data_IF_397281263421
#
_entry.id   IF_397281263421
#
_cell.length_a   1.000
_cell.length_b   1.000
_cell.length_c   1.000
_cell.angle_alpha   90.00
_cell.angle_beta   90.00
_cell.angle_gamma   90.00
#
_symmetry.space_group_name_H-M   'P 1'
#
loop_
_entity.id
_entity.type
_entity.pdbx_description
1 polymer ?
#
# COMPACT_ATOMS: atom_id res chain seq x y z
N UNK A 1 -16.91 2.00 1.13
CA UNK A 1 -16.42 3.12 2.12
C UNK A 1 -16.60 2.19 3.14
N UNK A 2 -17.95 2.98 3.64
CA UNK A 2 -18.62 2.04 4.67
C UNK A 2 -18.16 0.67 5.82
N UNK A 3 -18.23 -0.37 4.61
CA UNK A 3 -18.31 -1.95 4.59
C UNK A 3 -16.56 -2.28 4.53
N UNK A 4 -15.29 -1.40 4.52
CA UNK A 4 -14.06 -0.90 4.15
C UNK A 4 -13.45 -1.05 5.65
N UNK A 5 -14.02 0.36 6.30
CA UNK A 5 -13.46 0.85 7.64
C UNK A 5 -13.67 -0.34 8.76
N UNK A 6 -14.97 -0.74 8.27
CA UNK A 6 -15.11 -2.22 9.42
C UNK A 6 -14.50 -3.10 8.91
N UNK A 7 -13.57 -3.59 8.29
CA UNK A 7 -12.31 -4.28 7.77
C UNK A 7 -10.93 -3.97 8.60
N UNK A 8 -10.98 -3.27 9.06
CA UNK A 8 -9.51 -2.05 9.12
C UNK A 8 -9.35 -2.99 10.21
N UNK A 9 -7.95 -3.23 10.29
CA UNK A 9 -7.30 -4.43 11.25
C UNK A 9 -6.87 -3.42 12.50
N UNK A 10 -7.55 -2.60 13.19
CA UNK A 10 -7.62 -2.21 14.46
C UNK A 10 -7.26 -2.94 15.25
N UNK A 11 -6.22 -2.73 16.82
CA UNK A 11 -5.06 -2.91 17.84
C UNK A 11 -6.34 -3.95 18.43
N UNK A 12 -5.66 -5.04 18.58
CA UNK A 12 -6.24 -5.96 19.74
C UNK A 12 -6.17 -5.68 21.38
N UNK A 13 -7.52 -5.25 21.96
CA UNK A 13 -7.72 -4.92 23.46
C UNK A 13 -8.61 -3.48 23.37
N UNK A 14 -9.11 -2.50 22.14
CA UNK A 14 -9.96 -1.73 22.14
C UNK A 14 -11.10 -1.86 22.40
N UNK A 15 -11.98 -1.07 23.45
CA UNK A 15 -13.46 -1.42 23.28
C UNK A 15 -14.02 -1.15 22.34
N UNK A 16 -15.24 -1.19 22.17
CA UNK A 16 -16.20 -1.03 20.96
C UNK A 16 -16.25 0.48 20.71
N UNK A 17 -16.29 1.44 21.94
CA UNK A 17 -16.66 2.39 21.54
C UNK A 17 -15.73 3.69 21.27
N UNK A 18 -13.99 2.78 21.68
CA UNK A 18 -13.09 3.65 21.00
C UNK A 18 -13.02 3.24 19.92
N UNK A 19 -13.38 2.52 19.30
CA UNK A 19 -13.39 1.38 17.53
C UNK A 19 -14.55 2.25 17.16
N UNK A 20 -15.52 2.46 17.91
CA UNK A 20 -16.51 3.21 16.95
C UNK A 20 -16.17 4.78 16.92
N UNK A 21 -15.36 5.53 17.42
CA UNK A 21 -14.74 6.91 17.70
C UNK A 21 -13.66 6.97 16.08
N UNK A 22 -12.87 6.20 16.57
CA UNK A 22 -12.09 6.00 15.33
C UNK A 22 -12.29 5.99 14.29
N UNK A 23 -13.51 4.78 13.92
CA UNK A 23 -14.19 4.46 12.50
C UNK A 23 -14.69 5.97 12.23
N UNK A 24 -15.47 6.42 13.09
CA UNK A 24 -15.79 8.07 12.67
C UNK A 24 -15.01 8.85 12.03
N UNK A 25 -13.56 8.72 13.00
CA UNK A 25 -12.78 9.77 12.78
C UNK A 25 -11.87 9.64 11.67
N UNK A 26 -11.70 8.58 11.25
CA UNK A 26 -11.31 7.70 9.89
C UNK A 26 -12.10 8.27 9.05
N UNK A 27 -13.70 7.96 8.51
CA UNK A 27 -14.45 8.37 8.19
C UNK A 27 -14.57 9.73 7.44
N UNK A 28 -15.05 10.62 8.72
CA UNK A 28 -14.34 12.39 8.63
C UNK A 28 -13.00 12.63 7.78
N UNK A 29 -11.92 12.19 8.30
CA UNK A 29 -10.59 12.24 7.48
C UNK A 29 -10.87 11.96 6.03
N UNK A 30 -10.92 10.84 5.34
CA UNK A 30 -11.30 10.31 4.05
C UNK A 30 -12.16 11.55 3.61
N UNK A 31 -13.30 11.71 3.96
CA UNK A 31 -14.45 12.28 3.34
C UNK A 31 -13.97 14.08 2.90
N UNK A 32 -12.98 14.40 4.02
CA UNK A 32 -12.55 16.17 4.34
C UNK A 32 -11.79 16.19 2.98
N UNK A 33 -10.69 14.94 2.42
CA UNK A 33 -9.68 15.07 1.68
C UNK A 33 -10.36 15.36 0.38
N UNK A 34 -11.41 14.39 0.24
CA UNK A 34 -11.98 14.03 -1.37
C UNK A 34 -12.95 15.26 -1.32
N UNK A 35 -13.73 15.91 -0.15
CA UNK A 35 -14.85 17.13 -0.44
C UNK A 35 -13.58 18.18 -1.02
N UNK A 36 -12.47 18.42 -0.02
CA UNK A 36 -11.51 19.24 -0.37
C UNK A 36 -10.32 19.56 -2.08
N UNK A 37 -10.52 18.05 -2.52
CA UNK A 37 -10.21 17.70 -3.77
C UNK A 37 -11.06 17.29 -4.64
N UNK A 38 -12.06 17.28 -5.38
CA UNK A 38 -13.05 17.05 -6.04
C UNK A 38 -12.55 15.87 -7.39
N UNK A 39 -11.28 16.40 -7.46
CA UNK A 39 -10.49 15.16 -8.89
C UNK A 39 -10.14 13.93 -8.41
N UNK A 40 -10.14 13.64 -6.99
CA UNK A 40 -9.78 12.59 -6.42
C UNK A 40 -10.95 11.64 -6.13
N UNK A 41 -10.43 10.35 -6.89
CA UNK A 41 -11.33 9.30 -6.32
C UNK A 41 -11.04 8.56 -5.46
N UNK A 42 -12.06 8.04 -4.49
CA UNK A 42 -11.75 6.49 -3.58
C UNK A 42 -11.60 5.43 -4.18
N UNK A 43 -10.44 4.59 -3.86
CA UNK A 43 -10.11 3.28 -3.87
C UNK A 43 -10.19 2.46 -3.19
N UNK A 44 -10.39 1.35 -3.35
CA UNK A 44 -10.57 0.17 -2.13
C UNK A 44 -9.03 -0.04 -1.71
N UNK A 45 -9.03 0.35 -0.60
CA UNK A 45 -7.25 0.37 0.14
C UNK A 45 -6.60 1.58 0.74
N UNK A 46 -7.61 2.45 0.25
CA UNK A 46 -7.03 4.24 1.21
C UNK A 46 -7.47 4.29 2.24
N UNK A 47 -8.15 3.41 3.04
CA UNK A 47 -8.76 3.59 4.11
C UNK A 47 -7.74 3.14 4.78
N UNK A 48 -6.52 1.64 4.11
CA UNK A 48 -5.63 1.61 5.15
C UNK A 48 -4.43 2.39 5.48
N UNK A 49 -4.20 3.00 4.69
CA UNK A 49 -3.15 4.68 4.76
C UNK A 49 -3.85 5.35 5.43
N UNK A 50 -5.33 5.65 5.67
CA UNK A 50 -5.61 7.07 6.49
C UNK A 50 -5.73 6.31 8.32
N UNK A 51 -5.96 4.94 8.66
CA UNK A 51 -5.49 4.91 9.46
C UNK A 51 -4.46 4.90 10.03
N UNK A 52 -3.87 4.05 9.41
CA UNK A 52 -2.13 3.96 9.44
C UNK A 52 -1.70 5.39 10.24
N UNK A 53 -2.12 6.42 9.45
CA UNK A 53 -2.10 7.77 9.87
C UNK A 53 -2.85 8.18 10.75
N UNK A 54 -4.09 7.83 11.62
CA UNK A 54 -4.69 8.11 12.77
C UNK A 54 -4.31 7.69 13.75
N UNK A 55 -3.56 6.54 13.71
CA UNK A 55 -3.20 5.64 14.64
C UNK A 55 -2.02 6.42 15.02
N UNK A 56 -0.96 7.00 14.01
CA UNK A 56 0.28 7.50 14.25
C UNK A 56 0.39 8.62 14.71
N UNK A 57 -0.26 9.22 14.05
CA UNK A 57 0.08 11.49 14.01
C UNK A 57 -1.46 11.56 14.92
N UNK A 58 -2.74 10.98 14.95
CA UNK A 58 -3.98 11.23 15.14
C UNK A 58 -4.39 12.42 14.45
N UNK A 59 -5.82 12.73 14.38
CA UNK A 59 -6.38 13.52 13.37
C UNK A 59 -6.15 14.17 12.93
N UNK A 60 -5.68 15.05 13.60
CA UNK A 60 -5.31 16.72 12.64
C UNK A 60 -4.16 16.79 12.05
N UNK A 61 -3.09 16.41 12.14
CA UNK A 61 -1.51 16.03 11.54
C UNK A 61 -1.98 14.72 10.51
N UNK A 62 -2.85 13.80 10.56
CA UNK A 62 -3.02 12.79 9.85
C UNK A 62 -4.12 13.05 9.00
N UNK A 63 -4.77 14.15 9.00
CA UNK A 63 -6.01 15.09 7.96
C UNK A 63 -4.65 15.63 7.12
N UNK A 64 -4.18 16.35 7.53
CA UNK A 64 -2.82 16.77 6.56
C UNK A 64 -2.05 16.19 5.69
N UNK A 65 -1.15 15.36 6.63
CA UNK A 65 -0.72 14.12 5.78
C UNK A 65 -1.05 13.24 4.78
N UNK A 66 -2.70 12.93 4.72
CA UNK A 66 -3.13 12.47 4.54
C UNK A 66 -3.51 13.46 2.93
N UNK A 67 -4.21 14.44 2.76
CA UNK A 67 -4.22 15.63 1.90
C UNK A 67 -3.35 15.67 0.83
N UNK A 68 -1.77 15.38 1.79
CA UNK A 68 -1.08 15.87 0.73
C UNK A 68 -0.31 14.14 -0.26
N UNK A 69 -0.31 13.19 0.66
CA UNK A 69 0.31 12.29 -0.12
C UNK A 69 -1.33 12.03 -1.02
N UNK A 70 -1.95 12.27 -1.12
CA UNK A 70 -3.33 11.69 -2.08
C UNK A 70 -3.21 12.71 -3.48
N UNK A 71 -2.69 14.62 -3.11
CA UNK A 71 -2.24 14.68 -4.28
C UNK A 71 -0.93 14.91 -4.94
N UNK A 72 0.04 14.06 -4.45
CA UNK A 72 1.28 13.52 -4.60
C UNK A 72 1.45 12.07 -4.83
N UNK A 73 1.45 11.85 -3.83
CA UNK A 73 2.36 9.78 -3.91
C UNK A 73 1.16 9.04 -4.24
N UNK A 74 -0.25 9.40 -3.96
CA UNK A 74 -0.79 8.12 -4.20
C UNK A 74 -2.26 9.27 -4.81
N UNK A 75 -1.92 10.14 -6.02
CA UNK A 75 -2.84 10.77 -6.74
C UNK A 75 -2.99 9.81 -7.90
N UNK A 76 -2.26 9.18 -8.52
CA UNK A 76 -1.94 7.99 -9.83
C UNK A 76 -3.09 6.88 -9.51
N UNK A 77 -2.79 6.50 -8.30
CA UNK A 77 -4.11 5.78 -7.83
C UNK A 77 -5.52 6.25 -7.58
N UNK A 78 -5.77 7.40 -7.56
CA UNK A 78 -7.51 7.99 -7.17
C UNK A 78 -7.43 8.96 -8.31
N UNK A 79 -7.38 8.51 -9.71
CA UNK A 79 -7.71 8.64 -10.74
C UNK A 79 -8.83 7.95 -11.31
N UNK A 80 -9.81 8.55 -11.39
CA UNK A 80 -11.33 7.71 -11.96
C UNK A 80 -10.69 6.45 -12.65
N UNK A 81 -9.89 6.58 -14.16
CA UNK A 81 -9.16 5.15 -14.74
C UNK A 81 -8.42 4.53 -13.51
N UNK A 82 -7.96 3.36 -14.50
CA UNK A 82 -6.84 2.77 -13.72
C UNK A 82 -5.63 2.47 -14.88
N UNK A 83 -5.99 4.11 -15.52
CA UNK A 83 -4.70 3.79 -16.61
C UNK A 83 -3.73 4.17 -16.37
N UNK A 84 -3.22 5.51 -15.26
CA UNK A 84 -2.13 5.53 -14.29
C UNK A 84 -1.90 5.01 -13.67
N UNK A 85 -2.76 4.15 -12.84
CA UNK A 85 -2.10 2.99 -11.72
C UNK A 85 -1.67 1.68 -13.05
N UNK A 86 -1.57 1.25 -13.77
CA UNK A 86 -1.15 0.34 -14.67
C UNK A 86 -0.40 1.06 -15.19
N UNK A 87 0.26 2.34 -15.60
CA UNK A 87 1.37 2.89 -16.32
C UNK A 87 1.96 2.86 -14.93
N UNK A 88 1.90 3.03 -13.72
CA UNK A 88 2.93 3.12 -12.61
C UNK A 88 3.06 1.73 -12.29
N UNK A 89 2.13 0.44 -12.40
CA UNK A 89 2.61 -0.73 -12.24
C UNK A 89 3.75 -1.28 -13.24
N UNK A 90 3.92 -0.71 -14.42
CA UNK A 90 4.17 -1.00 -16.06
C UNK A 90 5.95 -1.02 -15.58
N UNK A 91 6.22 -0.04 -14.45
CA UNK A 91 7.86 0.12 -14.61
C UNK A 91 7.94 -1.07 -13.80
N UNK A 92 7.43 -1.96 -12.97
CA UNK A 92 7.73 -3.28 -12.51
C UNK A 92 8.20 -4.34 -13.73
N UNK A 93 7.85 -4.17 -14.26
CA UNK A 93 8.24 -5.65 -15.56
C UNK A 93 9.37 -5.48 -15.67
N UNK A 94 10.26 -3.86 -16.72
CA UNK A 94 11.73 -4.08 -16.82
C UNK A 94 12.53 -4.06 -15.56
N UNK A 95 11.81 -3.72 -13.95
CA UNK A 95 12.95 -4.45 -12.91
C UNK A 95 13.04 -5.62 -12.89
N UNK A 96 11.28 -6.47 -12.51
CA UNK A 96 11.70 -7.59 -12.98
C UNK A 96 12.13 -8.45 -14.14
N UNK A 97 12.30 -7.78 -14.75
CA UNK A 97 13.33 -8.57 -16.17
C UNK A 97 14.90 -8.70 -15.83
N UNK A 98 15.05 -7.34 -15.62
CA UNK A 98 16.37 -7.00 -14.78
C UNK A 98 16.75 -7.99 -13.64
N UNK A 99 16.31 -8.21 -12.74
CA UNK A 99 16.23 -8.73 -11.77
C UNK A 99 16.54 -10.33 -11.70
N UNK A 100 15.06 -10.87 -12.62
CA UNK A 100 15.08 -12.62 -12.81
C UNK A 100 14.03 -12.28 -13.78
N UNK A 101 14.99 -12.33 -15.12
CA UNK A 101 14.53 -12.82 -16.59
C UNK A 101 12.81 -14.19 -16.34
N UNK A 102 13.49 -15.09 -15.81
CA UNK A 102 12.64 -16.51 -15.83
C UNK A 102 10.91 -15.90 -15.37
N UNK A 103 11.24 -15.24 -14.41
CA UNK A 103 9.83 -14.85 -13.88
C UNK A 103 9.06 -13.81 -14.74
N UNK A 104 10.08 -13.09 -15.52
CA UNK A 104 9.28 -12.22 -16.58
C UNK A 104 8.51 -12.58 -17.46
N UNK A 105 9.42 -13.43 -18.11
CA UNK A 105 8.66 -14.42 -18.94
C UNK A 105 7.69 -15.10 -18.78
N UNK A 106 7.68 -16.03 -17.32
CA UNK A 106 6.17 -16.32 -16.90
C UNK A 106 5.07 -15.32 -16.62
N UNK A 107 5.27 -14.20 -16.25
CA UNK A 107 4.24 -13.11 -15.97
C UNK A 107 3.66 -13.01 -17.43
N UNK A 108 4.69 -12.76 -18.39
CA UNK A 108 4.23 -12.76 -20.18
C UNK A 108 3.16 -13.35 -20.57
N UNK A 109 3.98 -14.77 -20.46
CA UNK A 109 3.02 -15.57 -20.69
C UNK A 109 1.50 -16.09 -20.00
N UNK A 110 1.53 -15.58 -18.74
CA UNK A 110 0.18 -16.05 -18.00
C UNK A 110 -0.56 -14.73 -18.31
N UNK A 111 -0.33 -13.87 -18.97
CA UNK A 111 -0.89 -12.38 -19.04
C UNK A 111 -1.29 -11.91 -17.73
N UNK A 112 -1.00 -12.00 -16.53
CA UNK A 112 -1.04 -11.68 -15.32
C UNK A 112 -0.86 -10.20 -15.22
N UNK A 113 0.47 -9.96 -16.00
CA UNK A 113 1.15 -8.59 -15.96
C UNK A 113 1.29 -8.16 -14.43
N UNK A 114 1.67 -7.29 -13.84
CA UNK A 114 1.76 -6.36 -12.72
C UNK A 114 0.90 -6.66 -11.61
N UNK A 115 -0.89 -7.16 -11.91
CA UNK A 115 -1.92 -6.67 -11.24
C UNK A 115 -1.67 -7.03 -9.43
N UNK A 116 -0.62 -8.11 -9.61
CA UNK A 116 -0.53 -8.96 -8.27
C UNK A 116 0.09 -7.84 -6.82
N UNK A 117 1.20 -6.73 -7.66
CA UNK A 117 1.30 -5.87 -6.81
C UNK A 117 0.98 -4.51 -6.47
N UNK A 118 -0.53 -4.29 -7.31
CA UNK A 118 -1.60 -3.45 -7.18
C UNK A 118 -1.71 -3.40 -5.62
N UNK A 119 -2.39 -4.08 -4.94
CA UNK A 119 -2.70 -4.10 -3.76
C UNK A 119 -1.60 -3.81 -2.84
N UNK A 120 -0.64 -3.99 -3.04
CA UNK A 120 0.88 -3.50 -1.84
C UNK A 120 1.13 -1.98 -2.84
N UNK A 121 0.98 -1.77 -3.38
CA UNK A 121 1.20 -0.29 -3.90
C UNK A 121 0.07 0.54 -3.54
N UNK A 122 -1.29 0.38 -3.65
CA UNK A 122 -2.13 0.93 -2.89
C UNK A 122 -2.45 1.28 -1.54
N UNK A 123 -2.05 -0.02 -0.58
CA UNK A 123 -1.89 0.01 0.65
C UNK A 123 -0.33 0.60 1.54
N UNK A 124 0.48 0.75 0.81
CA UNK A 124 1.83 0.92 1.19
C UNK A 124 2.04 -0.57 2.24
N UNK A 125 1.57 -1.65 1.26
CA UNK A 125 2.14 -2.90 2.10
C UNK A 125 1.60 -2.95 3.52
N UNK A 126 0.72 -1.98 3.65
CA UNK A 126 0.25 -2.28 5.64
C UNK A 126 -0.79 -3.32 5.27
N UNK A 127 -1.52 -4.41 4.47
CA UNK A 127 -2.06 -5.72 4.35
C UNK A 127 -1.19 -6.42 4.15
N UNK A 128 0.47 -6.54 3.76
CA UNK A 128 1.21 -7.76 3.67
C UNK A 128 1.84 -7.84 4.76
N UNK A 129 2.34 -6.66 5.64
CA UNK A 129 3.26 -6.92 6.92
C UNK A 129 2.52 -6.82 8.00
N UNK A 130 2.41 -8.10 8.82
CA UNK A 130 1.51 -8.09 10.26
C UNK A 130 1.97 -7.47 11.09
N UNK A 131 2.89 -6.77 11.11
CA UNK A 131 3.89 -6.13 12.19
C UNK A 131 3.84 -4.36 11.83
N UNK A 132 3.41 -3.76 12.68
CA UNK A 132 2.87 -2.60 12.81
C UNK A 132 4.33 -1.43 12.33
N UNK A 133 5.23 -2.19 13.28
CA UNK A 133 6.22 -1.34 13.62
C UNK A 133 7.53 -1.15 11.96
N UNK A 134 6.89 -2.68 11.23
CA UNK A 134 7.84 -2.84 9.78
C UNK A 134 6.80 -1.76 9.16
N UNK A 135 5.74 -1.52 8.93
CA UNK A 135 4.84 -0.88 8.29
C UNK A 135 5.14 0.58 8.48
N UNK A 136 5.12 1.34 9.86
CA UNK A 136 5.69 2.27 9.69
C UNK A 136 6.88 2.75 9.23
N UNK A 137 8.41 1.80 9.13
CA UNK A 137 9.31 1.90 9.22
C UNK A 137 9.57 2.22 7.11
N UNK A 138 8.53 1.43 6.58
CA UNK A 138 8.48 1.56 5.16
C UNK A 138 7.60 3.18 5.09
N UNK A 139 6.54 3.79 5.79
CA UNK A 139 5.74 4.83 5.44
C UNK A 139 7.30 5.94 5.81
N UNK A 140 7.92 5.76 6.99
CA UNK A 140 9.40 6.77 7.21
C UNK A 140 10.19 7.02 5.76
N UNK A 141 10.49 5.83 5.12
CA UNK A 141 11.01 5.40 4.28
C UNK A 141 10.46 6.34 2.94
N UNK A 142 9.03 6.00 2.85
CA UNK A 142 8.11 6.49 1.48
C UNK A 142 8.35 7.91 1.62
N UNK A 143 8.00 8.31 2.56
CA UNK A 143 7.71 9.75 3.35
C UNK A 143 9.25 10.51 2.91
N UNK A 144 10.11 9.93 3.17
CA UNK A 144 11.71 10.36 2.87
C UNK A 144 12.46 10.15 1.30
N UNK A 145 11.39 9.42 0.64
CA UNK A 145 12.03 9.22 -0.78
C UNK A 145 11.15 9.73 -2.17
N UNK A 146 11.70 9.10 -2.84
CA UNK A 146 10.90 9.54 -4.24
C UNK A 146 9.41 8.94 -4.27
N UNK A 147 8.20 9.37 -4.86
CA UNK A 147 6.93 8.40 -5.34
C UNK A 147 6.83 7.48 -5.53
N UNK A 148 7.69 6.88 -6.29
CA UNK A 148 8.29 5.58 -6.99
C UNK A 148 9.11 4.83 -6.37
N UNK A 149 9.18 4.83 -5.16
CA UNK A 149 9.91 4.21 -3.99
C UNK A 149 9.37 3.07 -3.61
N UNK A 150 7.83 2.46 -3.26
CA UNK A 150 7.30 1.66 -3.02
C UNK A 150 7.23 0.94 -4.81
N UNK A 151 7.63 1.34 -6.07
CA UNK A 151 7.69 0.55 -7.20
C UNK A 151 9.10 -0.15 -7.06
N UNK A 152 9.91 0.39 -6.49
CA UNK A 152 11.43 -0.54 -6.27
C UNK A 152 11.82 -1.41 -5.09
N UNK A 153 10.90 -1.07 -3.87
CA UNK A 153 10.31 -1.71 -2.94
C UNK A 153 9.71 -3.21 -3.62
N UNK A 154 8.58 -3.05 -4.63
CA UNK A 154 8.08 -4.51 -4.90
C UNK A 154 9.20 -5.16 -5.95
N UNK A 155 9.90 -4.75 -6.79
CA UNK A 155 11.15 -5.19 -7.45
C UNK A 155 11.96 -5.73 -7.00
N UNK A 156 12.24 -5.95 -5.87
CA UNK A 156 13.44 -5.91 -4.86
C UNK A 156 13.57 -7.01 -3.79
N UNK A 157 11.64 -7.46 -4.31
CA UNK A 157 10.95 -8.73 -3.64
C UNK A 157 11.89 -9.89 -3.99
N UNK A 158 12.70 -10.30 -3.25
CA UNK A 158 13.84 -11.53 -3.93
C UNK A 158 12.33 -12.45 -4.64
N UNK A 159 12.59 -12.78 -5.72
CA UNK A 159 11.74 -13.88 -6.27
C UNK A 159 12.37 -15.27 -6.30
N UNK A 160 13.55 -15.34 -6.09
CA UNK A 160 14.32 -16.44 -6.03
C UNK A 160 13.87 -17.48 -5.27
N UNK A 161 13.54 -17.17 -3.85
CA UNK A 161 12.87 -17.97 -3.07
C UNK A 161 11.77 -19.12 -3.72
N UNK A 162 10.70 -18.50 -4.48
CA UNK A 162 9.80 -18.90 -5.22
C UNK A 162 10.58 -19.71 -6.26
N UNK A 163 11.00 -20.82 -5.12
CA UNK A 163 11.01 -22.23 -6.18
C UNK A 163 9.70 -22.73 -5.89
N UNK A 164 9.22 -22.33 -7.68
CA UNK A 164 8.41 -23.69 -7.84
C UNK A 164 7.29 -24.81 -6.43
N UNK A 165 6.96 -24.05 -5.53
CA UNK A 165 6.64 -24.69 -4.51
C UNK A 165 5.65 -24.39 -4.03
N UNK A 166 4.08 -24.99 -4.73
CA UNK A 166 3.09 -24.74 -3.86
C UNK A 166 2.59 -24.29 -2.68
N UNK A 167 2.47 -23.12 -2.49
CA UNK A 167 1.71 -23.02 -1.05
C UNK A 167 2.76 -21.68 -0.41
N UNK A 168 3.65 -20.99 -0.13
CA UNK A 168 3.85 -19.92 0.35
C UNK A 168 3.40 -18.87 -0.18
N UNK A 169 3.12 -17.77 0.13
CA UNK A 169 2.41 -17.00 -0.37
C UNK A 169 3.47 -15.55 -0.19
N UNK A 170 3.69 -14.92 -1.41
CA UNK A 170 4.33 -13.66 -1.33
C UNK A 170 4.48 -12.52 -0.12
N UNK A 171 3.82 -12.72 0.57
CA UNK A 171 3.62 -12.08 1.76
C UNK A 171 4.58 -12.47 2.87
N UNK A 172 4.57 -13.59 3.06
CA UNK A 172 5.88 -13.78 3.72
C UNK A 172 7.45 -13.74 4.12
N UNK A 173 7.98 -13.94 2.51
CA UNK A 173 9.01 -13.60 2.31
C UNK A 173 9.12 -12.96 2.00
N UNK A 174 8.45 -11.67 1.99
CA UNK A 174 8.49 -10.20 1.92
C UNK A 174 8.91 -9.56 3.22
N UNK A 175 8.37 -9.81 4.53
CA UNK A 175 9.13 -9.80 5.60
C UNK A 175 10.39 -9.91 5.91
N UNK A 176 10.38 -11.41 5.62
CA UNK A 176 12.40 -11.49 5.98
C UNK A 176 13.35 -10.93 4.92
N UNK A 177 12.93 -10.22 3.73
CA UNK A 177 13.52 -9.46 2.41
C UNK A 177 13.53 -7.74 3.03
N UNK A 178 12.52 -7.37 3.12
CA UNK A 178 12.54 -6.11 3.94
C UNK A 178 13.25 -5.63 5.03
N UNK A 179 12.65 -6.31 6.37
CA UNK A 179 13.73 -6.15 7.18
C UNK A 179 15.47 -6.56 7.27
N UNK A 180 15.66 -8.01 6.24
CA UNK A 180 17.36 -8.16 6.46
C UNK A 180 18.59 -7.45 5.42
N UNK A 181 17.65 -6.14 4.70
CA UNK A 181 18.21 -5.55 3.35
C UNK A 181 18.15 -4.03 3.90
N UNK A 182 17.13 -3.43 4.93
CA UNK A 182 17.29 -2.48 5.45
C UNK A 182 17.41 -1.90 7.15
N UNK A 183 17.89 -2.90 7.75
CA UNK A 183 17.76 -2.77 9.10
C UNK A 183 19.97 -2.82 9.23
#
# INVERSE_FOLDING_TARGET
MFSDVSRSDLPLGMTDVERSVLQEQLIDMILYVLHAHPELHYYQGFHDVAVTLLLTVGLRLGTAMLQTLSTHHLRDFMDPTMERTRSVLSYLMPLIQSECPALHDFLLRSEVGCIFALSWLITWYGHVLSDFHQVLRLYDFFLASHPLMPVYCAAQVRWGSLRVYGGVQPADHMTRVCVHRWC
#
